data_IF_624373200538
#
_entry.id   IF_624373200538
#
_cell.length_a   1.000
_cell.length_b   1.000
_cell.length_c   1.000
_cell.angle_alpha   90.00
_cell.angle_beta   90.00
_cell.angle_gamma   90.00
#
_symmetry.space_group_name_H-M   'P 1'
#
loop_
_entity.id
_entity.type
_entity.pdbx_description
1 polymer ?
#
# COMPACT_ATOMS: atom_id res chain seq x y z
N UNK A 1 1.71 -12.83 -53.03
CA UNK A 1 2.43 -12.40 -52.09
C UNK A 1 3.80 -12.32 -52.47
N UNK A 2 4.65 -11.56 -53.53
CA UNK A 2 5.46 -11.04 -54.12
C UNK A 2 5.70 -9.41 -53.24
N UNK A 3 4.73 -8.71 -53.50
CA UNK A 3 5.09 -7.47 -53.14
C UNK A 3 5.59 -6.69 -52.44
N UNK A 4 5.33 -7.19 -51.04
CA UNK A 4 5.59 -6.83 -50.23
C UNK A 4 7.08 -6.94 -49.52
N UNK A 5 7.44 -8.26 -49.90
CA UNK A 5 8.89 -8.64 -49.45
C UNK A 5 9.93 -7.97 -50.86
N UNK A 6 9.71 -7.24 -51.93
CA UNK A 6 10.46 -6.38 -52.33
C UNK A 6 10.41 -4.92 -51.95
N UNK A 7 9.58 -4.86 -51.49
CA UNK A 7 9.13 -3.27 -51.03
C UNK A 7 10.06 -3.26 -49.81
N UNK A 8 10.07 -3.90 -49.07
CA UNK A 8 11.00 -4.21 -47.86
C UNK A 8 12.41 -4.34 -48.03
N UNK A 9 12.70 -4.98 -48.98
CA UNK A 9 14.22 -4.99 -49.49
C UNK A 9 14.53 -4.21 -50.25
N UNK A 10 13.38 -3.33 -50.65
CA UNK A 10 14.51 -1.93 -51.35
C UNK A 10 14.05 -1.27 -50.10
N UNK A 11 13.60 -1.03 -48.97
CA UNK A 11 13.38 -0.11 -48.31
C UNK A 11 14.97 0.02 -47.05
N UNK A 12 15.21 -1.76 -46.73
CA UNK A 12 16.01 -2.13 -46.24
C UNK A 12 17.50 -1.45 -46.91
N UNK A 13 17.66 -1.59 -48.45
CA UNK A 13 18.76 -1.11 -49.02
C UNK A 13 18.77 0.47 -49.45
N UNK A 14 17.95 1.04 -49.14
CA UNK A 14 17.21 2.67 -48.70
C UNK A 14 18.40 2.76 -47.34
N UNK A 15 17.60 2.44 -46.53
CA UNK A 15 18.33 2.03 -45.39
C UNK A 15 19.87 2.51 -45.12
N UNK A 16 20.47 1.11 -45.49
CA UNK A 16 21.80 0.76 -45.84
C UNK A 16 22.77 1.78 -46.66
N UNK A 17 22.40 2.26 -47.46
CA UNK A 17 22.78 3.79 -48.46
C UNK A 17 23.24 4.75 -47.87
N UNK A 18 22.83 5.24 -46.07
CA UNK A 18 22.83 6.22 -45.45
C UNK A 18 22.93 5.92 -44.27
N UNK A 19 23.80 5.27 -43.51
CA UNK A 19 24.07 4.51 -41.97
C UNK A 19 23.46 5.51 -41.35
N UNK A 20 24.39 6.29 -41.19
CA UNK A 20 24.00 7.92 -40.28
C UNK A 20 22.77 8.17 -39.88
N UNK A 21 21.81 8.63 -40.93
CA UNK A 21 20.61 8.86 -40.83
C UNK A 21 19.70 7.99 -40.28
N UNK A 22 20.47 6.74 -40.74
CA UNK A 22 19.25 5.71 -40.38
C UNK A 22 19.52 5.12 -38.39
N UNK A 23 20.87 5.69 -38.42
CA UNK A 23 20.96 5.45 -36.91
C UNK A 23 20.30 6.43 -36.51
N UNK A 24 20.33 7.86 -36.62
CA UNK A 24 19.35 8.67 -36.10
C UNK A 24 18.20 8.38 -35.80
N UNK A 25 17.38 8.18 -36.75
CA UNK A 25 15.63 7.61 -36.80
C UNK A 25 15.78 6.59 -36.12
N UNK A 26 16.71 5.63 -35.80
CA UNK A 26 16.21 4.60 -34.85
C UNK A 26 16.43 4.88 -33.60
N UNK A 27 17.58 5.98 -33.29
CA UNK A 27 17.39 6.48 -32.04
C UNK A 27 16.24 7.09 -31.35
N UNK A 28 15.95 8.16 -32.40
CA UNK A 28 15.16 9.13 -32.08
C UNK A 28 13.44 7.92 -31.83
N UNK A 29 13.28 7.00 -32.80
CA UNK A 29 12.00 6.46 -32.84
C UNK A 29 12.21 5.30 -31.25
N UNK A 30 13.16 4.46 -31.03
CA UNK A 30 13.56 4.12 -30.78
C UNK A 30 13.63 4.45 -28.77
N UNK A 31 14.35 5.82 -28.78
CA UNK A 31 13.99 6.72 -27.47
C UNK A 31 12.46 7.14 -27.27
N UNK A 32 11.72 7.54 -28.37
CA UNK A 32 9.99 7.84 -28.10
C UNK A 32 9.59 6.82 -27.55
N UNK A 33 9.21 5.86 -28.33
CA UNK A 33 8.85 4.28 -27.92
C UNK A 33 9.02 4.21 -26.31
N UNK A 34 10.82 3.67 -26.41
CA UNK A 34 11.39 3.48 -25.10
C UNK A 34 10.35 4.64 -24.03
N UNK A 35 10.59 5.95 -23.56
CA UNK A 35 10.14 6.76 -23.02
C UNK A 35 8.56 6.26 -22.85
N UNK A 36 8.05 6.84 -23.76
CA UNK A 36 6.47 6.10 -23.61
C UNK A 36 6.00 4.73 -22.91
N UNK A 37 6.77 4.09 -23.24
CA UNK A 37 6.58 2.84 -22.36
C UNK A 37 7.29 2.40 -21.24
N UNK A 38 8.33 3.16 -20.71
CA UNK A 38 8.31 3.38 -19.15
C UNK A 38 7.61 4.45 -18.08
N UNK A 39 7.23 5.08 -18.97
CA UNK A 39 5.81 6.41 -18.70
C UNK A 39 4.76 5.98 -18.21
N UNK A 40 4.30 4.62 -19.24
CA UNK A 40 2.99 4.01 -19.22
C UNK A 40 3.04 2.89 -18.33
N UNK A 41 4.59 2.54 -18.34
CA UNK A 41 4.62 1.27 -17.05
C UNK A 41 4.85 1.57 -15.75
N UNK A 42 5.18 2.86 -15.58
CA UNK A 42 4.76 3.63 -14.12
C UNK A 42 3.81 4.14 -13.98
N UNK A 43 3.24 4.52 -14.62
CA UNK A 43 1.69 5.34 -14.90
C UNK A 43 0.58 3.54 -14.26
N UNK A 44 0.97 2.34 -15.26
CA UNK A 44 0.17 0.73 -14.57
C UNK A 44 0.27 1.04 -13.61
N UNK A 45 1.80 1.13 -12.96
CA UNK A 45 1.95 -0.08 -11.71
C UNK A 45 0.98 1.02 -10.80
N UNK A 46 1.17 2.15 -10.77
CA UNK A 46 1.04 3.43 -9.93
C UNK A 46 -0.68 3.60 -9.84
N UNK A 47 -1.25 3.34 -10.75
CA UNK A 47 -2.80 3.63 -11.11
C UNK A 47 -3.60 2.87 -11.48
N UNK A 48 -3.12 1.68 -12.33
CA UNK A 48 -3.74 0.14 -12.79
C UNK A 48 -3.88 -0.58 -12.04
N UNK A 49 -2.86 -0.84 -11.11
CA UNK A 49 -2.46 -1.88 -10.22
C UNK A 49 -3.76 -2.00 -9.25
N UNK A 50 -5.20 -3.11 -8.80
CA UNK A 50 -5.96 -3.38 -8.20
C UNK A 50 -5.28 -3.01 -6.48
N UNK A 51 -5.71 -2.35 -5.71
CA UNK A 51 -5.46 -3.26 -4.71
C UNK A 51 -4.89 -4.71 -4.58
N UNK A 52 -4.28 -5.31 -3.73
CA UNK A 52 -4.55 -6.84 -3.31
C UNK A 52 -5.94 -6.81 -1.81
N UNK A 53 -6.67 -6.92 -2.41
CA UNK A 53 -7.67 -6.90 -1.19
C UNK A 53 -8.86 -7.86 -2.18
N UNK A 54 -9.61 -8.71 -1.32
CA UNK A 54 -10.44 -9.37 -1.64
C UNK A 54 -11.79 -8.63 -2.68
N UNK A 55 -12.18 -7.89 -2.55
CA UNK A 55 -12.92 -6.65 -3.39
C UNK A 55 -12.98 -5.29 -2.97
N UNK A 56 -12.11 -4.69 -4.06
CA UNK A 56 -11.53 -3.31 -3.80
C UNK A 56 -12.75 -2.28 -4.47
N UNK A 57 -13.47 -2.66 -5.23
CA UNK A 57 -14.63 -1.60 -6.06
C UNK A 57 -15.61 -1.53 -4.98
N UNK A 58 -15.62 -2.82 -3.59
CA UNK A 58 -17.00 -2.03 -2.85
C UNK A 58 -16.22 -1.45 -1.67
N UNK A 59 -14.99 -1.17 -1.78
CA UNK A 59 -14.22 -0.36 -0.15
C UNK A 59 -14.46 1.16 -0.99
N UNK A 60 -14.94 2.11 -0.08
CA UNK A 60 -15.20 3.62 -0.20
C UNK A 60 -14.26 4.19 1.28
N UNK A 61 -13.81 4.94 0.66
CA UNK A 61 -13.14 6.09 1.65
C UNK A 61 -14.54 7.23 2.58
N UNK A 62 -14.62 7.35 3.42
CA UNK A 62 -15.68 7.97 4.07
C UNK A 62 -14.65 9.49 4.54
N UNK A 63 -14.92 10.37 3.94
CA UNK A 63 -14.07 12.03 4.68
C UNK A 63 -15.41 12.91 5.14
N UNK A 64 -15.01 13.79 5.92
CA UNK A 64 -15.50 14.82 6.04
C UNK A 64 -15.63 15.96 5.62
N UNK A 65 -16.72 17.23 4.71
CA UNK A 65 -16.53 18.33 4.56
C UNK A 65 -16.84 18.92 5.65
N UNK A 66 -15.23 19.80 6.13
CA UNK A 66 -14.99 21.16 6.80
C UNK A 66 -14.79 21.88 6.55
N UNK A 67 -14.37 23.13 7.08
CA UNK A 67 -13.94 24.43 6.85
C UNK A 67 -13.09 24.94 5.97
N UNK A 68 -12.42 23.78 6.15
CA UNK A 68 -11.21 23.62 5.06
C UNK A 68 -11.12 23.18 3.52
N UNK A 69 -12.68 23.14 3.51
CA UNK A 69 -12.92 22.06 1.99
C UNK A 69 -13.54 20.65 1.94
N UNK A 70 -13.33 20.42 0.90
CA UNK A 70 -13.09 18.69 1.12
C UNK A 70 -12.28 17.75 1.65
N UNK A 71 -12.79 16.72 2.18
CA UNK A 71 -12.11 15.96 1.72
C UNK A 71 -10.75 15.99 3.44
N UNK A 72 -11.38 16.19 4.69
CA UNK A 72 -11.06 16.24 6.18
C UNK A 72 -11.01 14.91 6.77
N UNK A 73 -10.45 14.59 7.77
CA UNK A 73 -10.45 13.51 8.69
C UNK A 73 -11.72 12.99 9.67
N UNK A 74 -12.51 12.19 9.78
CA UNK A 74 -13.45 11.99 10.12
C UNK A 74 -12.60 12.03 11.98
N UNK A 75 -13.69 12.38 13.23
CA UNK A 75 -13.43 12.80 14.44
C UNK A 75 -13.50 11.40 15.16
N UNK A 76 -12.98 10.57 16.04
CA UNK A 76 -13.73 9.65 16.87
C UNK A 76 -14.93 9.11 17.39
N UNK A 77 -15.40 10.85 17.95
CA UNK A 77 -16.87 10.85 18.07
C UNK A 77 -17.67 10.50 16.38
N UNK A 78 -17.37 10.97 15.34
CA UNK A 78 -18.32 11.21 14.38
C UNK A 78 -18.06 9.72 13.81
N UNK A 79 -17.37 8.68 13.69
CA UNK A 79 -17.46 7.51 13.71
C UNK A 79 -18.36 6.82 14.24
N UNK A 80 -17.97 6.65 15.51
CA UNK A 80 -19.42 6.08 16.28
C UNK A 80 -20.16 6.47 15.77
N UNK A 81 -20.63 7.70 15.80
CA UNK A 81 -21.88 8.03 15.41
C UNK A 81 -22.61 7.68 14.42
N UNK A 82 -21.60 7.55 13.33
CA UNK A 82 -21.98 6.57 12.25
C UNK A 82 -22.13 5.29 11.88
N UNK A 83 -21.41 4.57 12.87
CA UNK A 83 -21.37 3.45 13.09
C UNK A 83 -22.58 2.87 13.71
N UNK A 84 -23.40 3.40 14.15
CA UNK A 84 -24.93 3.00 15.06
C UNK A 84 -25.83 3.52 13.88
N UNK A 85 -25.53 4.61 13.20
CA UNK A 85 -26.84 5.50 12.36
C UNK A 85 -26.64 4.73 11.06
N UNK A 86 -25.25 3.91 10.46
CA UNK A 86 -25.49 3.92 8.84
C UNK A 86 -25.58 2.39 9.11
N UNK A 87 -27.05 2.43 7.45
CA UNK A 87 -27.61 1.20 7.33
C UNK A 87 -26.67 0.82 5.93
N UNK A 88 -26.54 1.62 5.04
CA UNK A 88 -25.83 1.34 3.83
C UNK A 88 -24.82 0.30 3.40
N UNK A 89 -23.63 0.58 4.69
CA UNK A 89 -22.69 -0.24 4.64
C UNK A 89 -22.33 -1.40 5.28
N UNK A 90 -21.91 -2.35 4.52
CA UNK A 90 -22.22 -3.97 5.06
C UNK A 90 -20.90 -3.68 6.25
N UNK A 91 -20.00 -2.66 6.37
CA UNK A 91 -19.01 -2.78 7.82
C UNK A 91 -18.43 -1.45 7.44
N UNK A 92 -17.65 -0.66 8.78
CA UNK A 92 -17.00 0.24 8.75
C UNK A 92 -16.23 0.25 10.00
N UNK A 93 -15.34 0.77 9.44
CA UNK A 93 -13.68 0.84 10.28
C UNK A 93 -13.18 2.14 9.78
N UNK A 94 -12.04 2.58 10.82
CA UNK A 94 -11.48 3.79 11.04
C UNK A 94 -9.97 3.61 11.43
N UNK A 95 -9.33 4.50 10.32
CA UNK A 95 -7.73 4.60 10.77
C UNK A 95 -7.29 5.69 10.71
N UNK A 96 -6.41 5.53 11.27
CA UNK A 96 -5.91 6.95 11.79
C UNK A 96 -4.02 6.92 11.54
N UNK A 97 -3.44 6.77 9.90
CA UNK A 97 -2.45 7.17 10.07
C UNK A 97 -1.16 8.19 10.46
N UNK A 98 -0.63 7.46 10.88
CA UNK A 98 0.81 8.41 11.34
C UNK A 98 2.10 8.00 12.01
N UNK A 99 2.99 8.64 12.83
CA UNK A 99 4.18 8.26 12.75
C UNK A 99 4.37 7.88 14.55
N UNK A 100 4.91 6.87 14.30
CA UNK A 100 5.27 6.96 16.16
C UNK A 100 7.20 6.43 15.69
N UNK A 101 7.40 6.59 17.37
CA UNK A 101 8.85 6.65 17.78
C UNK A 101 9.18 4.91 18.98
N UNK A 102 9.03 4.18 17.81
CA UNK A 102 9.97 2.53 18.10
C UNK A 102 10.54 2.96 19.00
N UNK A 103 10.99 2.30 20.14
CA UNK A 103 11.87 2.35 21.12
C UNK A 103 12.10 0.46 21.58
N UNK A 104 13.31 0.79 22.67
CA UNK A 104 13.13 -0.91 23.76
C UNK A 104 14.33 -1.69 22.96
N UNK A 105 14.17 -1.21 21.07
CA UNK A 105 15.40 -2.18 20.67
C UNK A 105 17.08 -1.17 20.62
N UNK A 106 17.97 -1.68 19.66
CA UNK A 106 19.63 -1.39 19.50
C UNK A 106 19.37 0.59 19.51
N UNK A 107 18.51 0.86 18.55
CA UNK A 107 18.49 2.36 18.23
C UNK A 107 16.87 2.65 18.34
N UNK A 108 16.37 3.96 18.78
CA UNK A 108 15.26 4.34 18.34
C UNK A 108 14.66 4.66 17.15
N UNK A 109 13.80 4.63 16.49
CA UNK A 109 13.28 4.76 14.74
C UNK A 109 11.94 5.44 15.05
N UNK A 110 12.32 6.36 13.81
CA UNK A 110 10.74 6.54 13.43
C UNK A 110 10.07 5.89 12.60
N UNK A 111 8.99 5.36 13.02
CA UNK A 111 8.03 4.69 11.84
C UNK A 111 6.82 4.60 11.83
N UNK A 112 6.26 4.43 10.62
CA UNK A 112 5.01 4.63 10.25
C UNK A 112 3.83 3.43 11.06
N UNK A 113 3.13 4.07 11.75
CA UNK A 113 2.00 3.80 12.05
C UNK A 113 0.92 4.23 12.31
N UNK A 114 -0.07 2.90 12.39
CA UNK A 114 -1.67 3.55 12.17
C UNK A 114 -2.47 3.08 12.94
N UNK A 115 -3.06 3.53 13.96
CA UNK A 115 -4.46 3.54 14.64
C UNK A 115 -5.54 2.86 14.05
N UNK A 116 -5.74 1.68 14.38
CA UNK A 116 -7.18 0.85 13.37
C UNK A 116 -7.89 0.91 14.37
N UNK A 117 -9.60 0.39 14.06
CA UNK A 117 -10.31 -0.42 14.89
C UNK A 117 -10.45 -1.96 14.00
N UNK A 118 -10.55 -2.51 15.23
CA UNK A 118 -10.37 -4.06 14.97
C UNK A 118 -11.16 -4.53 13.74
N UNK A 119 -12.16 -3.74 13.46
CA UNK A 119 -12.84 -4.01 12.51
C UNK A 119 -12.21 -4.34 10.65
N UNK A 120 -11.01 -3.69 11.01
CA UNK A 120 -10.52 -3.16 9.64
C UNK A 120 -9.72 -4.32 9.14
N UNK A 121 -9.60 -5.47 9.98
CA UNK A 121 -8.53 -6.63 8.44
C UNK A 121 -10.03 -7.30 8.35
N UNK A 122 -10.91 -7.67 9.21
CA UNK A 122 -12.37 -8.38 8.85
C UNK A 122 -12.31 -7.84 7.82
N UNK A 123 -12.84 -6.28 7.27
CA UNK A 123 -13.49 -5.65 6.30
C UNK A 123 -12.78 -5.49 4.75
N UNK A 124 -11.55 -5.02 5.60
CA UNK A 124 -9.78 -5.38 4.58
C UNK A 124 -10.06 -7.03 3.73
N UNK A 125 -10.49 -8.44 4.54
CA UNK A 125 -10.42 -9.52 3.96
C UNK A 125 -8.72 -9.92 4.33
N UNK A 126 -7.97 -9.08 5.19
CA UNK A 126 -6.53 -9.33 5.60
C UNK A 126 -6.60 -10.61 6.49
N UNK A 127 -6.23 -11.96 6.52
CA UNK A 127 -5.93 -12.85 7.39
C UNK A 127 -4.37 -12.49 7.90
N UNK A 128 -3.63 -13.01 9.04
CA UNK A 128 -2.30 -12.72 9.44
C UNK A 128 -1.79 -13.61 9.25
N UNK A 129 -0.63 -13.85 8.92
CA UNK A 129 0.69 -14.45 8.74
C UNK A 129 1.17 -15.11 9.19
N UNK A 130 1.05 -14.60 10.34
CA UNK A 130 1.89 -14.84 12.16
C UNK A 130 0.59 -14.51 13.35
N UNK A 131 -0.02 -15.16 14.50
CA UNK A 131 -0.47 -14.90 15.06
C UNK A 131 -2.16 -14.66 14.63
N UNK A 132 -2.61 -13.64 15.34
CA UNK A 132 -3.94 -12.87 15.11
C UNK A 132 -3.79 -11.16 14.71
N UNK A 133 -5.18 -10.70 13.86
CA UNK A 133 -5.03 -9.49 14.13
C UNK A 133 -5.88 -9.23 15.46
N UNK A 134 -6.07 -7.61 15.11
CA UNK A 134 -6.88 -7.16 16.34
C UNK A 134 -8.24 -7.65 16.74
N UNK A 135 -8.95 -8.03 17.85
CA UNK A 135 -9.95 -7.74 18.40
C UNK A 135 -10.70 -7.53 19.14
N UNK A 136 -12.32 -7.07 19.05
CA UNK A 136 -12.85 -5.52 19.90
C UNK A 136 -12.49 -5.66 21.28
N UNK A 137 -11.61 -7.17 21.97
CA UNK A 137 -11.33 -7.03 23.95
C UNK A 137 -10.05 -6.10 23.89
N UNK A 138 -9.63 -6.31 22.23
CA UNK A 138 -7.64 -5.70 22.58
C UNK A 138 -8.25 -4.27 23.11
N UNK A 139 -8.90 -3.39 22.93
CA UNK A 139 -9.03 -1.82 23.22
C UNK A 139 -9.38 -1.94 24.92
N UNK A 140 -9.80 -2.77 25.47
CA UNK A 140 -10.44 -2.67 26.55
C UNK A 140 -9.14 -3.27 27.71
N UNK A 141 -8.41 -3.96 27.44
CA UNK A 141 -7.59 -4.61 28.49
C UNK A 141 -6.56 -3.54 29.25
N UNK A 142 -6.71 -2.18 29.11
CA UNK A 142 -5.54 -1.46 29.08
C UNK A 142 -3.90 -1.40 28.66
N UNK A 143 -3.62 -2.83 27.95
CA UNK A 143 -2.60 -3.22 27.63
C UNK A 143 -2.70 -3.06 26.06
N UNK A 144 -2.26 -2.02 25.16
CA UNK A 144 -1.99 -1.95 24.31
C UNK A 144 -1.40 -3.12 23.01
N UNK A 145 -1.86 -3.52 22.10
CA UNK A 145 -1.43 -4.24 21.40
C UNK A 145 -1.06 -4.02 20.16
N UNK A 146 -0.29 -4.38 19.31
CA UNK A 146 0.38 -4.00 18.11
C UNK A 146 0.09 -5.77 17.24
N UNK A 147 -0.25 -5.25 15.70
CA UNK A 147 0.13 -6.12 14.44
C UNK A 147 1.04 -5.37 13.67
N UNK A 148 2.16 -6.61 13.56
CA UNK A 148 3.42 -5.90 12.63
C UNK A 148 2.79 -5.67 11.18
N UNK A 149 3.11 -5.15 10.07
CA UNK A 149 3.48 -5.09 8.93
C UNK A 149 4.51 -6.48 8.68
N UNK A 150 4.25 -6.56 7.47
CA UNK A 150 5.24 -7.70 7.01
C UNK A 150 6.82 -7.35 6.88
N UNK A 151 7.01 -5.77 6.31
CA UNK A 151 8.50 -5.23 6.17
C UNK A 151 9.06 -5.03 7.57
N UNK A 152 8.14 -4.56 8.42
CA UNK A 152 8.61 -4.48 9.71
C UNK A 152 9.23 -5.68 10.33
N UNK A 153 8.16 -6.67 10.47
CA UNK A 153 8.60 -7.95 11.37
C UNK A 153 9.98 -8.46 10.36
N UNK A 154 10.02 -8.24 8.90
CA UNK A 154 11.31 -8.88 8.83
C UNK A 154 12.53 -7.84 9.10
N UNK A 155 12.85 -6.30 8.78
CA UNK A 155 13.84 -5.29 8.98
C UNK A 155 14.55 -5.20 10.37
N UNK A 156 12.79 -5.61 10.89
CA UNK A 156 13.49 -4.99 12.57
C UNK A 156 13.28 -6.54 13.63
N UNK A 157 13.22 -7.62 13.31
CA UNK A 157 12.84 -8.65 13.74
C UNK A 157 13.21 -10.09 12.80
N UNK A 158 13.90 -9.97 11.76
CA UNK A 158 14.04 -10.64 10.82
C UNK A 158 13.23 -12.06 10.85
N UNK A 159 12.13 -11.95 10.73
CA UNK A 159 10.89 -12.70 10.38
C UNK A 159 10.97 -13.86 11.26
N UNK A 160 11.12 -13.43 12.41
CA UNK A 160 11.64 -14.89 13.54
C UNK A 160 10.02 -14.53 13.77
N UNK A 161 9.41 -15.83 14.46
CA UNK A 161 8.24 -16.27 15.07
C UNK A 161 8.19 -15.87 16.45
N UNK A 162 9.26 -16.02 17.14
CA UNK A 162 9.40 -15.14 18.40
C UNK A 162 8.89 -14.02 19.10
N UNK A 163 8.98 -13.16 18.00
CA UNK A 163 8.15 -11.31 18.03
C UNK A 163 6.80 -11.73 18.71
N UNK A 164 5.78 -12.65 18.68
CA UNK A 164 4.38 -13.11 18.82
C UNK A 164 4.66 -12.76 20.48
N UNK A 165 3.87 -11.73 21.17
CA UNK A 165 3.65 -11.90 22.79
C UNK A 165 5.05 -10.88 23.44
N UNK A 166 6.19 -10.24 22.53
CA UNK A 166 6.90 -9.49 22.77
C UNK A 166 6.58 -7.88 23.20
N UNK A 167 7.04 -7.17 24.40
CA UNK A 167 6.74 -5.84 24.24
C UNK A 167 7.22 -4.79 23.59
N UNK A 168 6.81 -4.22 22.57
CA UNK A 168 7.37 -3.12 21.82
C UNK A 168 6.52 -1.55 22.49
N UNK A 169 7.60 -0.81 22.50
CA UNK A 169 7.49 0.39 23.17
C UNK A 169 7.57 1.35 22.47
N UNK A 170 5.98 1.87 21.75
CA UNK A 170 5.74 3.33 21.07
C UNK A 170 5.35 4.16 21.12
N UNK A 171 6.14 5.51 21.30
CA UNK A 171 5.93 6.39 21.71
C UNK A 171 5.92 6.54 23.42
N UNK A 172 6.36 5.51 24.28
CA UNK A 172 6.67 5.36 25.77
C UNK A 172 5.31 4.39 26.00
N UNK A 173 4.58 4.35 25.09
CA UNK A 173 3.07 2.91 25.50
C UNK A 173 4.13 1.70 25.19
N UNK A 174 3.34 0.98 26.21
CA UNK A 174 3.96 -0.50 26.14
C UNK A 174 2.95 -1.63 25.16
N UNK A 175 3.36 -2.08 24.12
CA UNK A 175 2.05 -2.76 22.98
C UNK A 175 2.65 -4.09 23.24
N UNK A 176 1.86 -4.98 22.85
CA UNK A 176 2.27 -6.16 22.88
C UNK A 176 1.62 -6.78 21.59
N UNK A 177 2.84 -7.26 21.22
CA UNK A 177 2.98 -7.57 19.41
C UNK A 177 1.69 -9.00 19.18
N UNK A 178 0.57 -9.06 18.96
CA UNK A 178 -0.08 -10.16 18.59
C UNK A 178 0.30 -10.52 17.12
N UNK A 179 0.05 -10.33 15.80
CA UNK A 179 0.51 -10.77 14.73
C UNK A 179 0.92 -9.92 14.17
N UNK A 180 1.37 -10.72 12.48
CA UNK A 180 1.99 -9.87 11.55
C UNK A 180 1.56 -10.24 10.42
N UNK A 181 1.45 -9.12 9.60
CA UNK A 181 0.54 -9.13 8.17
C UNK A 181 1.26 -10.03 7.30
N UNK A 182 0.70 -10.37 5.92
CA UNK A 182 1.32 -11.10 5.24
C UNK A 182 2.16 -9.95 4.31
N UNK A 183 2.87 -10.12 3.01
CA UNK A 183 3.55 -9.70 2.06
C UNK A 183 2.43 -9.34 1.25
N UNK A 184 3.07 -7.79 0.89
CA UNK A 184 2.40 -6.93 -0.04
C UNK A 184 1.27 -6.25 1.02
N UNK A 185 0.77 -6.35 1.74
CA UNK A 185 0.58 -5.58 3.09
C UNK A 185 1.00 -5.18 4.15
N UNK A 186 1.26 -3.91 3.84
CA UNK A 186 2.43 -2.97 4.97
C UNK A 186 1.33 -2.32 5.69
N UNK A 187 0.16 -2.75 6.25
CA UNK A 187 -0.99 -1.56 6.71
C UNK A 187 -2.18 -1.72 6.41
N UNK A 188 -3.22 -1.30 6.95
CA UNK A 188 -4.52 -0.71 6.47
C UNK A 188 -4.55 1.12 6.27
N UNK A 189 -3.77 1.17 4.80
CA UNK A 189 -3.67 2.74 5.05
C UNK A 189 -4.46 3.06 3.63
N UNK A 190 -4.91 4.15 3.64
CA UNK A 190 -5.66 4.09 1.85
C UNK A 190 -4.84 5.18 0.96
N UNK A 191 -3.78 5.83 1.82
CA UNK A 191 -2.43 6.41 1.04
C UNK A 191 -1.60 5.39 1.05
N UNK A 192 -1.05 4.60 1.97
CA UNK A 192 0.44 3.64 1.74
C UNK A 192 0.38 2.72 0.70
N UNK A 193 0.78 3.43 -0.56
CA UNK A 193 1.58 2.70 -1.62
C UNK A 193 2.72 2.66 -0.90
N UNK A 194 3.60 1.21 -0.93
CA UNK A 194 4.56 1.23 -0.46
C UNK A 194 5.48 1.86 -0.93
N UNK A 195 6.27 2.71 -0.69
CA UNK A 195 7.43 3.17 -1.10
C UNK A 195 8.86 2.06 -0.73
N UNK A 196 8.80 1.47 -2.39
CA UNK A 196 10.20 0.43 -2.29
C UNK A 196 11.37 1.19 -2.08
#
# INVERSE_FOLDING_TARGET
>A
MGVWTKDLALAFRGLSKRPGFSILVVLMLGGGVGAATALFSVFRTVFLEPLPLPDPDELVVVMQTGNFGCCGPASGPDYLDWVERERSFSGMAALAPGFANLTGLDEPRRVHFTHVTPSAFSLLGVAPLLGRTLVAGDAAEGEGVAVLSHSRWQTAFGGRSDVLGTTLEVDGESRTSVGGLPEGFDGPSPWARTER
#
